data_IF_607916091237
#
_entry.id   IF_607916091237
#
_cell.length_a   1.000
_cell.length_b   1.000
_cell.length_c   1.000
_cell.angle_alpha   90.00
_cell.angle_beta   90.00
_cell.angle_gamma   90.00
#
_symmetry.space_group_name_H-M   'P 1'
#
loop_
_entity.id
_entity.type
_entity.pdbx_description
1 polymer ?
#
# COMPACT_ATOMS: atom_id res chain seq x y z
N UNK A 1 -16.89 -13.33 -17.04
CA UNK A 1 -16.46 -11.84 -17.14
C UNK A 1 -15.99 -11.14 -15.64
N UNK A 2 -17.40 -10.50 -14.98
CA UNK A 2 -16.89 -10.23 -13.46
C UNK A 2 -16.10 -10.67 -12.87
N UNK A 3 -16.19 -12.37 -12.75
CA UNK A 3 -15.12 -13.35 -11.73
C UNK A 3 -13.69 -13.05 -11.87
N UNK A 4 -13.26 -12.93 -13.54
CA UNK A 4 -12.26 -13.28 -13.61
C UNK A 4 -11.57 -11.37 -13.45
N UNK A 5 -12.52 -10.55 -13.75
CA UNK A 5 -12.02 -8.84 -13.12
C UNK A 5 -12.12 -8.85 -12.11
N UNK A 6 -12.69 -9.43 -11.01
CA UNK A 6 -12.65 -9.53 -9.42
C UNK A 6 -11.56 -10.36 -9.42
N UNK A 7 -10.95 -11.05 -9.59
CA UNK A 7 -9.96 -12.62 -9.77
C UNK A 7 -8.55 -11.56 -10.04
N UNK A 8 -8.79 -10.62 -11.04
CA UNK A 8 -7.42 -10.00 -10.96
C UNK A 8 -6.90 -8.79 -10.05
N UNK A 9 -8.34 -8.48 -9.64
CA UNK A 9 -8.19 -7.03 -8.36
C UNK A 9 -7.66 -7.54 -6.95
N UNK A 10 -8.53 -8.74 -6.38
CA UNK A 10 -8.34 -9.81 -5.12
C UNK A 10 -8.37 -10.68 -4.96
N UNK A 11 -7.78 -11.75 -6.03
CA UNK A 11 -7.11 -13.17 -5.89
C UNK A 11 -6.04 -12.87 -4.90
N UNK A 12 -6.16 -14.17 -3.62
CA UNK A 12 -4.89 -14.24 -3.17
C UNK A 12 -4.00 -14.72 -4.08
N UNK A 13 -3.82 -15.38 -5.64
CA UNK A 13 -2.88 -15.96 -5.92
C UNK A 13 -1.94 -14.49 -6.78
N UNK A 14 -2.84 -13.64 -6.35
CA UNK A 14 -1.57 -12.26 -6.54
C UNK A 14 -0.83 -12.25 -8.45
N UNK A 15 -1.96 -12.91 -9.35
CA UNK A 15 -1.42 -13.19 -10.68
C UNK A 15 -0.90 -11.50 -11.25
N UNK A 16 -1.64 -10.33 -10.70
CA UNK A 16 -1.56 -8.66 -10.96
C UNK A 16 0.29 -8.49 -11.08
N UNK A 17 0.93 -9.32 -9.90
CA UNK A 17 2.43 -8.87 -10.17
C UNK A 17 3.05 -8.70 -11.36
N UNK A 18 2.93 -9.73 -12.30
CA UNK A 18 3.68 -10.18 -13.63
C UNK A 18 3.39 -8.81 -14.73
N UNK A 19 2.22 -7.98 -14.29
CA UNK A 19 2.14 -6.98 -14.90
C UNK A 19 2.68 -5.46 -14.32
N UNK A 20 3.39 -5.76 -13.10
CA UNK A 20 4.10 -4.03 -12.41
C UNK A 20 5.14 -3.73 -13.17
N UNK A 21 5.73 -4.92 -14.06
CA UNK A 21 7.20 -4.48 -15.05
C UNK A 21 6.99 -4.22 -16.24
N UNK A 22 5.30 -3.93 -16.33
CA UNK A 22 5.16 -3.27 -18.02
C UNK A 22 5.29 -1.86 -17.99
N UNK A 23 5.54 -1.28 -19.20
CA UNK A 23 5.58 0.46 -18.95
C UNK A 23 4.84 0.97 -18.56
N UNK A 24 3.58 0.69 -19.14
CA UNK A 24 2.23 1.51 -19.11
C UNK A 24 1.53 1.81 -17.53
N UNK A 25 1.99 0.59 -16.80
CA UNK A 25 1.43 0.26 -15.67
C UNK A 25 2.69 1.02 -14.72
N UNK A 26 3.80 1.05 -15.23
CA UNK A 26 5.48 1.69 -14.35
C UNK A 26 4.74 2.81 -14.23
N UNK A 27 4.55 3.81 -15.61
CA UNK A 27 4.13 5.15 -15.63
C UNK A 27 3.10 5.49 -14.89
N UNK A 28 1.97 4.85 -15.15
CA UNK A 28 0.79 5.10 -14.64
C UNK A 28 0.85 5.29 -12.54
N UNK A 29 1.73 4.14 -12.77
CA UNK A 29 1.97 4.03 -10.67
C UNK A 29 2.92 5.44 -10.60
N UNK A 30 4.01 5.90 -11.61
CA UNK A 30 4.76 6.96 -11.23
C UNK A 30 3.81 8.04 -11.30
N UNK A 31 2.84 8.55 -12.24
CA UNK A 31 2.02 9.72 -12.57
C UNK A 31 0.86 9.61 -11.26
N UNK A 32 0.31 8.28 -10.91
CA UNK A 32 -0.40 8.32 -9.64
C UNK A 32 0.17 8.89 -7.99
N UNK A 33 1.79 8.60 -8.08
CA UNK A 33 2.65 8.95 -7.15
C UNK A 33 2.60 10.36 -6.93
N UNK A 34 2.87 10.85 -7.98
CA UNK A 34 2.92 12.24 -8.05
C UNK A 34 2.31 13.23 -7.86
N UNK A 35 0.75 12.42 -8.64
CA UNK A 35 -0.02 13.08 -8.22
C UNK A 35 -0.83 13.31 -6.92
N UNK A 36 -0.45 12.50 -6.09
CA UNK A 36 -0.84 12.72 -5.22
C UNK A 36 0.33 12.93 -3.67
N UNK A 37 1.14 12.98 -4.47
CA UNK A 37 2.75 14.28 -3.71
C UNK A 37 2.11 16.21 -3.68
N UNK A 38 1.68 16.55 -4.61
CA UNK A 38 1.65 17.61 -5.17
C UNK A 38 0.11 18.11 -3.64
N UNK A 39 -0.29 17.26 -3.41
CA UNK A 39 -1.95 17.77 -2.46
C UNK A 39 -1.77 16.94 -1.62
N UNK A 40 -1.89 17.66 -0.20
CA UNK A 40 -2.18 17.14 1.30
C UNK A 40 -3.32 16.03 1.34
N UNK A 41 -2.99 14.89 1.12
CA UNK A 41 -4.16 13.28 1.18
C UNK A 41 -5.24 14.13 2.47
N UNK A 42 -6.25 14.21 2.63
CA UNK A 42 -6.92 14.58 3.70
C UNK A 42 -6.84 13.48 4.29
N UNK A 43 -7.20 13.50 5.72
CA UNK A 43 -6.80 12.19 7.19
C UNK A 43 -7.75 11.07 6.97
N UNK A 44 -9.25 12.22 6.90
CA UNK A 44 -10.81 11.08 6.24
C UNK A 44 -10.37 9.62 5.22
N UNK A 45 -10.02 10.65 4.71
CA UNK A 45 -9.36 9.50 3.12
C UNK A 45 -8.75 8.25 3.49
N UNK A 46 -7.40 9.19 4.18
CA UNK A 46 -6.34 7.74 4.94
C UNK A 46 -7.52 6.91 5.71
N UNK A 47 -8.39 7.36 6.69
CA UNK A 47 -8.98 6.62 7.72
C UNK A 47 -9.46 5.33 6.69
N UNK A 48 -10.61 5.67 5.54
CA UNK A 48 -11.43 5.15 5.21
C UNK A 48 -10.64 3.87 3.96
N UNK A 49 -9.39 4.08 3.17
CA UNK A 49 -8.66 3.51 2.54
C UNK A 49 -7.76 2.73 3.18
N UNK A 50 -6.75 3.31 4.32
CA UNK A 50 -5.50 3.22 4.57
C UNK A 50 -5.82 2.62 6.44
N UNK A 51 -6.98 2.49 6.77
CA UNK A 51 -6.87 2.43 8.47
C UNK A 51 -6.02 2.22 9.63
N UNK A 52 -4.91 1.24 9.14
CA UNK A 52 -3.87 1.16 9.84
C UNK A 52 -2.58 2.47 9.46
N UNK A 53 -2.21 2.65 8.45
CA UNK A 53 -1.10 3.92 8.49
C UNK A 53 -1.91 4.86 8.91
N UNK A 54 -3.54 5.29 8.71
CA UNK A 54 -3.94 6.54 9.70
C UNK A 54 -3.83 7.03 11.29
N UNK A 55 -3.66 5.57 11.57
CA UNK A 55 -3.31 6.19 12.96
C UNK A 55 -1.69 6.04 13.06
N UNK A 56 -0.75 5.53 12.26
CA UNK A 56 0.23 6.06 12.65
C UNK A 56 0.70 7.18 12.32
N UNK A 57 -0.05 7.99 11.63
CA UNK A 57 0.06 9.01 10.60
C UNK A 57 -0.62 10.21 11.84
N UNK A 58 -1.71 9.54 12.46
CA UNK A 58 -2.08 10.42 13.57
C UNK A 58 -1.34 10.66 14.66
N UNK A 59 -0.31 9.58 14.82
CA UNK A 59 0.19 9.77 15.97
C UNK A 59 2.01 10.47 15.67
N UNK A 60 1.94 10.94 14.68
CA UNK A 60 2.96 11.56 13.80
C UNK A 60 4.53 9.85 13.88
N UNK A 61 3.93 9.15 13.67
CA UNK A 61 5.12 7.88 13.79
C UNK A 61 5.36 7.89 12.12
N UNK A 62 4.06 8.08 11.51
CA UNK A 62 4.20 7.92 9.35
C UNK A 62 3.91 9.13 9.34
N UNK A 63 4.66 9.42 7.99
CA UNK A 63 4.46 10.28 7.63
C UNK A 63 3.11 10.49 6.57
N UNK A 64 2.67 11.66 6.15
CA UNK A 64 1.70 11.59 4.81
C UNK A 64 2.25 11.96 3.85
N UNK A 65 3.22 10.69 3.04
CA UNK A 65 3.81 10.46 2.19
C UNK A 65 3.08 8.90 1.19
N UNK A 66 2.78 9.70 0.23
CA UNK A 66 2.03 8.13 -0.78
C UNK A 66 3.01 7.08 -0.92
N UNK A 67 4.53 7.26 -0.46
CA UNK A 67 5.30 5.88 -0.68
C UNK A 67 5.76 5.53 0.66
N UNK A 68 5.87 6.58 1.36
CA UNK A 68 6.17 6.03 3.08
C UNK A 68 4.65 5.01 3.27
N UNK A 69 3.17 5.94 3.18
CA UNK A 69 1.99 4.93 3.72
C UNK A 69 2.75 3.32 2.68
N UNK A 70 2.71 3.31 1.28
CA UNK A 70 3.26 2.16 0.84
C UNK A 70 3.82 1.12 1.38
N UNK A 71 5.27 1.69 1.87
CA UNK A 71 6.37 0.71 2.38
C UNK A 71 5.89 0.33 4.03
N UNK A 72 5.09 0.97 4.39
CA UNK A 72 4.41 0.71 5.83
C UNK A 72 3.63 -0.24 5.62
N UNK A 73 2.55 -0.34 4.73
CA UNK A 73 1.94 -1.35 4.52
C UNK A 73 2.63 -2.48 4.09
N UNK A 74 3.44 -2.74 3.67
CA UNK A 74 4.47 -3.94 3.13
C UNK A 74 5.31 -4.40 4.80
N UNK A 75 5.87 -3.82 5.11
CA UNK A 75 6.46 -3.68 6.64
C UNK A 75 5.52 -4.25 7.45
N UNK A 76 4.20 -3.97 7.60
CA UNK A 76 3.06 -4.28 7.92
C UNK A 76 3.11 -6.02 7.97
N UNK A 77 3.23 -6.52 6.69
CA UNK A 77 3.12 -7.78 6.13
C UNK A 77 4.55 -8.57 7.05
N UNK A 78 5.42 -8.13 7.45
CA UNK A 78 6.37 -8.65 7.31
C UNK A 78 6.93 -8.77 9.17
N UNK A 79 5.92 -7.62 9.88
CA UNK A 79 6.20 -7.91 10.97
C UNK A 79 5.34 -8.43 11.99
N UNK A 80 4.42 -9.62 11.46
CA UNK A 80 4.56 -10.87 11.54
C UNK A 80 5.34 -11.75 11.26
N UNK A 81 5.91 -11.84 10.28
CA UNK A 81 7.66 -12.82 10.46
C UNK A 81 8.46 -12.54 11.43
N UNK A 82 8.45 -10.96 11.08
CA UNK A 82 9.50 -10.92 12.53
C UNK A 82 9.06 -10.97 13.69
N UNK A 83 7.53 -10.88 14.05
CA UNK A 83 7.53 -11.06 15.19
C UNK A 83 7.29 -12.88 15.85
N UNK A 84 7.15 -13.77 14.57
CA UNK A 84 7.12 -15.16 15.12
C UNK A 84 8.57 -15.54 15.02
N UNK A 85 9.75 -14.86 14.48
CA UNK A 85 11.33 -15.93 13.51
C UNK A 85 11.77 -15.01 14.82
N UNK A 86 11.77 -13.44 15.28
CA UNK A 86 12.73 -13.05 16.15
C UNK A 86 12.26 -14.07 17.60
N UNK A 87 13.08 -14.54 18.20
CA UNK A 87 13.62 -14.74 19.60
C UNK A 87 13.10 -13.93 20.41
N UNK A 88 12.57 -13.90 21.59
CA UNK A 88 12.37 -12.97 22.95
C UNK A 88 13.56 -12.59 23.20
N UNK A 89 14.10 -11.02 23.08
CA UNK A 89 15.13 -10.70 23.95
C UNK A 89 14.71 -10.22 25.63
#
# INVERSE_FOLDING_TARGET
EIKIRLARKYSLLDRCRYYLDIKEVKEAIKLMINNLRSVQIPLALISQFMPVQYKKIRCGILINDPEEMLKDRIINCIDDYVYATSLPV
#
